data_IF_123417470404
#
_entry.id   IF_123417470404
#
_cell.length_a   1.000
_cell.length_b   1.000
_cell.length_c   1.000
_cell.angle_alpha   90.00
_cell.angle_beta   90.00
_cell.angle_gamma   90.00
#
_symmetry.space_group_name_H-M   'P 1'
#
loop_
_entity.id
_entity.type
_entity.pdbx_description
1 polymer ?
#
# COMPACT_ATOMS: atom_id res chain seq x y z
N UNK A 1 0.87 5.73 33.47
CA UNK A 1 0.78 4.85 32.38
C UNK A 1 0.29 3.96 32.43
N UNK A 2 -1.07 3.97 32.13
CA UNK A 2 -2.29 2.99 32.26
C UNK A 2 -2.26 1.35 31.65
N UNK A 3 -1.94 0.24 32.31
CA UNK A 3 -1.48 -1.27 31.93
C UNK A 3 -2.34 -1.34 30.80
N UNK A 4 -2.21 -1.16 29.79
CA UNK A 4 -3.15 -2.11 28.49
C UNK A 4 -3.67 -3.23 28.69
N UNK A 5 -2.67 -3.76 29.56
CA UNK A 5 -2.84 -5.70 29.73
C UNK A 5 -4.38 -5.52 30.66
N UNK A 6 -4.69 -4.71 31.51
CA UNK A 6 -5.57 -4.87 32.62
C UNK A 6 -7.65 -4.26 31.39
N UNK A 7 -7.05 -3.70 30.51
CA UNK A 7 -8.78 -3.45 30.07
C UNK A 7 -8.65 -4.54 29.06
N UNK A 8 -7.55 -5.60 28.55
CA UNK A 8 -7.87 -7.03 27.68
C UNK A 8 -8.46 -7.88 28.33
N UNK A 9 -8.29 -8.09 29.89
CA UNK A 9 -8.41 -9.03 31.02
C UNK A 9 -9.45 -8.94 31.09
N UNK A 10 -10.95 -7.69 30.45
CA UNK A 10 -12.01 -7.72 30.96
C UNK A 10 -12.85 -8.22 29.84
N UNK A 11 -12.12 -8.41 28.74
CA UNK A 11 -12.89 -8.02 27.39
C UNK A 11 -12.92 -10.23 27.20
N UNK A 12 -14.54 -10.01 27.02
CA UNK A 12 -14.63 -10.96 26.49
C UNK A 12 -14.29 -11.56 24.61
N UNK A 13 -14.02 -10.40 23.94
CA UNK A 13 -13.53 -10.05 22.30
C UNK A 13 -13.01 -9.50 22.34
N UNK A 14 -11.64 -9.55 21.48
CA UNK A 14 -11.39 -8.75 20.92
C UNK A 14 -10.64 -8.81 19.48
N UNK A 15 -11.12 -7.82 18.28
CA UNK A 15 -11.24 -8.19 16.87
C UNK A 15 -9.70 -6.98 17.11
N UNK A 16 -8.64 -7.33 16.02
CA UNK A 16 -7.93 -6.33 15.64
C UNK A 16 -7.86 -6.28 14.13
N UNK A 17 -7.64 -4.70 13.39
CA UNK A 17 -7.38 -4.95 12.23
C UNK A 17 -5.74 -5.18 12.07
N UNK A 18 -5.72 -5.56 11.00
CA UNK A 18 -4.36 -6.25 10.51
C UNK A 18 -3.53 -5.31 9.66
N UNK A 19 -3.69 -4.36 9.06
CA UNK A 19 -2.90 -3.33 8.58
C UNK A 19 -2.43 -2.49 8.95
N UNK A 20 -1.17 -2.06 9.24
CA UNK A 20 -0.85 -1.00 10.25
C UNK A 20 -1.45 -1.24 11.64
N UNK A 21 -1.46 -2.11 11.87
CA UNK A 21 -2.10 -2.65 13.65
C UNK A 21 -1.15 -3.91 14.25
N UNK A 22 -1.57 -5.02 13.38
CA UNK A 22 -0.73 -6.23 13.47
C UNK A 22 0.49 -6.36 12.48
N UNK A 23 0.28 -6.00 11.17
CA UNK A 23 1.33 -5.87 10.19
C UNK A 23 1.98 -5.09 10.40
N UNK A 24 3.36 -4.79 9.66
CA UNK A 24 3.74 -3.73 9.54
C UNK A 24 3.63 -3.64 7.59
N UNK A 25 2.42 -2.95 7.63
CA UNK A 25 2.09 -3.26 6.07
C UNK A 25 2.83 -1.44 5.44
N UNK A 26 2.97 -1.23 6.18
CA UNK A 26 3.25 0.84 5.58
C UNK A 26 4.74 0.16 4.67
N UNK A 27 5.98 -0.54 5.73
CA UNK A 27 7.17 -1.11 5.47
C UNK A 27 6.94 -1.68 4.46
N UNK A 28 6.35 -3.17 4.41
CA UNK A 28 5.91 -3.45 3.27
C UNK A 28 5.62 -3.28 1.80
N UNK A 29 4.70 -2.12 2.02
CA UNK A 29 4.17 -1.06 1.08
C UNK A 29 5.26 0.19 0.11
N UNK A 30 5.64 0.11 1.28
CA UNK A 30 7.43 0.90 0.68
C UNK A 30 8.21 0.33 -0.34
N UNK A 31 8.51 -0.79 0.42
CA UNK A 31 9.79 -1.96 0.02
C UNK A 31 9.02 -2.52 -1.56
N UNK A 32 7.75 -3.11 -1.70
CA UNK A 32 6.70 -2.95 -3.14
C UNK A 32 7.04 -1.90 -4.27
N UNK A 33 6.63 -0.74 -3.53
CA UNK A 33 6.44 0.54 -4.30
C UNK A 33 8.36 0.99 -4.85
N UNK A 34 9.18 0.39 -4.00
CA UNK A 34 10.46 0.82 -4.59
C UNK A 34 10.74 -0.31 -5.43
N UNK A 35 10.52 -1.47 -5.32
CA UNK A 35 11.31 -2.69 -6.26
C UNK A 35 10.10 -2.40 -7.46
N UNK A 36 8.93 -2.28 -7.71
CA UNK A 36 7.91 -1.80 -8.90
C UNK A 36 8.34 -0.68 -9.41
N UNK A 37 8.69 0.66 -9.00
CA UNK A 37 9.05 1.50 -9.42
C UNK A 37 10.37 1.31 -10.19
N UNK A 38 11.58 0.67 -9.68
CA UNK A 38 12.96 0.27 -10.06
C UNK A 38 12.88 -0.95 -11.17
N UNK A 39 11.89 -1.41 -11.18
CA UNK A 39 11.59 -2.57 -12.51
C UNK A 39 10.75 -1.82 -13.54
N UNK A 40 9.95 -0.47 -13.01
CA UNK A 40 9.60 0.08 -14.45
C UNK A 40 10.86 1.20 -15.35
N UNK A 41 11.43 1.69 -14.49
CA UNK A 41 12.44 2.58 -14.36
C UNK A 41 13.57 2.33 -15.60
N UNK A 42 13.81 0.78 -16.03
CA UNK A 42 14.59 0.51 -16.68
C UNK A 42 14.25 1.31 -18.54
N UNK A 43 13.93 2.30 -18.29
CA UNK A 43 14.04 3.24 -19.34
C UNK A 43 14.04 4.98 -19.12
N UNK A 44 14.22 5.08 -17.97
CA UNK A 44 14.83 6.67 -17.41
C UNK A 44 15.20 6.35 -15.72
N UNK A 45 16.05 7.17 -15.34
CA UNK A 45 16.24 7.65 -14.03
C UNK A 45 15.36 8.47 -13.45
N UNK A 46 14.31 7.68 -12.13
CA UNK A 46 13.11 8.18 -11.60
C UNK A 46 14.26 8.73 -10.20
N UNK A 47 14.45 9.79 -10.61
CA UNK A 47 15.23 10.71 -9.01
C UNK A 47 14.17 10.77 -7.75
N UNK A 48 12.99 10.96 -7.72
CA UNK A 48 12.62 11.33 -6.35
C UNK A 48 11.37 9.89 -6.38
N UNK A 49 11.66 9.19 -5.76
CA UNK A 49 11.22 7.75 -5.37
C UNK A 49 9.64 8.54 -4.22
N UNK A 50 10.40 9.25 -3.46
CA UNK A 50 9.49 9.49 -1.67
C UNK A 50 8.52 10.23 -2.60
N UNK A 51 8.53 11.16 -3.22
CA UNK A 51 7.83 11.98 -3.59
C UNK A 51 6.75 11.57 -4.44
N UNK A 52 6.51 10.17 -5.03
CA UNK A 52 5.91 9.45 -5.91
C UNK A 52 5.40 8.59 -5.05
N UNK A 53 5.95 7.99 -3.80
CA UNK A 53 5.47 7.43 -2.95
C UNK A 53 4.29 8.20 -2.12
N UNK A 54 4.47 9.16 -1.79
CA UNK A 54 3.24 10.32 -1.27
C UNK A 54 2.47 10.37 -1.89
N UNK A 55 2.48 11.10 -3.26
CA UNK A 55 1.78 11.52 -3.84
C UNK A 55 0.67 10.02 -4.36
N UNK A 56 1.35 8.54 -4.38
CA UNK A 56 0.68 7.55 -4.35
C UNK A 56 -0.63 7.72 -3.58
N UNK A 57 -0.04 7.32 -2.04
CA UNK A 57 -1.05 8.07 -0.94
C UNK A 57 -1.93 8.70 -0.68
N UNK A 58 -1.49 9.64 -1.50
CA UNK A 58 -2.49 10.98 -1.71
C UNK A 58 -3.65 10.43 -3.10
N UNK A 59 -3.44 9.64 -3.90
CA UNK A 59 -4.38 9.48 -5.30
C UNK A 59 -5.13 8.25 -3.84
N UNK A 60 -4.28 7.27 -3.56
CA UNK A 60 -5.13 6.53 -2.77
C UNK A 60 -6.16 6.48 -1.29
N UNK A 61 -5.91 7.48 -0.72
CA UNK A 61 -6.98 8.33 -0.12
C UNK A 61 -7.71 8.82 -0.50
N UNK A 62 -8.10 9.62 -1.62
CA UNK A 62 -9.19 10.12 -2.03
C UNK A 62 -10.09 9.34 -3.12
N UNK A 63 -9.26 8.40 -3.74
CA UNK A 63 -10.34 7.22 -4.63
C UNK A 63 -11.02 6.19 -2.97
N UNK A 64 -10.48 6.00 -2.56
CA UNK A 64 -10.63 5.54 -1.49
C UNK A 64 -11.94 5.92 -0.50
N UNK A 65 -11.89 7.68 -0.85
CA UNK A 65 -13.12 8.01 -0.51
C UNK A 65 -14.40 8.01 -1.29
N UNK A 66 -13.92 7.61 -2.69
CA UNK A 66 -14.91 7.72 -4.08
C UNK A 66 -15.82 6.45 -3.76
N UNK A 67 -14.80 5.22 -3.35
CA UNK A 67 -14.76 3.82 -2.91
C UNK A 67 -15.95 3.83 -2.19
N UNK A 68 -15.98 4.42 -0.97
CA UNK A 68 -17.13 5.01 0.39
C UNK A 68 -18.32 5.77 -0.08
N UNK A 69 -18.29 6.31 -1.21
CA UNK A 69 -19.56 7.16 -1.37
C UNK A 69 -20.22 5.91 -2.26
N UNK A 70 -19.53 5.10 -3.22
CA UNK A 70 -20.22 3.96 -3.60
C UNK A 70 -19.82 4.30 -5.09
N UNK A 71 -19.10 5.30 -5.41
CA UNK A 71 -18.71 5.77 -6.88
C UNK A 71 -18.27 5.16 -7.89
N UNK A 72 -17.54 4.45 -7.42
CA UNK A 72 -16.37 2.95 -8.34
C UNK A 72 -16.95 1.49 -6.88
N UNK A 73 -16.09 0.36 -8.40
CA UNK A 73 -16.07 -0.96 -7.29
C UNK A 73 -14.70 -1.20 -7.59
N UNK A 74 -14.36 -2.02 -6.05
CA UNK A 74 -12.89 -1.98 -5.65
C UNK A 74 -11.88 -2.29 -6.80
N UNK A 75 -12.39 -2.94 -7.05
CA UNK A 75 -11.54 -3.82 -8.47
C UNK A 75 -10.87 -2.88 -9.38
N UNK A 76 -11.66 -2.10 -10.17
CA UNK A 76 -11.65 -0.63 -11.06
C UNK A 76 -10.61 0.54 -10.47
N UNK A 77 -10.61 0.45 -9.36
CA UNK A 77 -9.66 1.13 -8.37
C UNK A 77 -8.12 1.04 -8.23
N UNK A 78 -7.98 -0.07 -8.17
CA UNK A 78 -6.41 -0.80 -8.07
C UNK A 78 -5.50 -0.45 -9.36
N UNK A 79 -6.28 -0.47 -10.61
CA UNK A 79 -6.04 -0.51 -11.58
C UNK A 79 -5.79 1.47 -12.25
N UNK A 80 -7.03 1.93 -11.83
CA UNK A 80 -7.18 3.39 -11.89
C UNK A 80 -5.93 4.16 -11.32
N UNK A 81 -5.69 4.06 -9.84
CA UNK A 81 -4.80 4.58 -9.27
C UNK A 81 -3.23 4.27 -9.54
N UNK A 82 -3.26 3.08 -9.85
CA UNK A 82 -1.55 2.92 -10.69
C UNK A 82 -1.73 3.97 -11.64
N UNK A 83 -2.53 3.30 -12.76
CA UNK A 83 -2.51 4.06 -14.01
C UNK A 83 -2.26 6.35 -13.67
N UNK A 84 -2.70 6.39 -12.92
CA UNK A 84 -2.68 7.88 -12.50
C UNK A 84 -1.02 7.79 -12.17
N UNK A 85 -0.71 7.55 -11.15
CA UNK A 85 0.51 7.59 -10.29
C UNK A 85 1.61 7.17 -11.65
N UNK A 86 1.64 6.52 -12.74
CA UNK A 86 2.40 6.56 -14.21
C UNK A 86 2.46 7.45 -14.59
N UNK A 87 1.43 7.65 -14.66
CA UNK A 87 1.14 9.19 -16.07
C UNK A 87 1.91 10.29 -14.82
N UNK A 88 1.80 10.56 -13.69
CA UNK A 88 2.31 11.66 -12.98
C UNK A 88 3.53 11.26 -12.77
N UNK A 89 4.09 9.80 -12.81
CA UNK A 89 5.98 9.77 -12.97
C UNK A 89 6.60 10.11 -14.39
N UNK A 90 5.64 9.40 -15.37
CA UNK A 90 5.87 9.40 -16.79
C UNK A 90 5.90 10.98 -17.70
N UNK A 91 4.46 11.42 -17.21
CA UNK A 91 4.28 12.70 -17.92
C UNK A 91 3.46 12.12 -19.24
N UNK A 92 3.10 10.64 -19.38
CA UNK A 92 2.22 9.82 -20.39
C UNK A 92 1.19 8.78 -19.84
N UNK A 93 0.46 8.52 -20.90
CA UNK A 93 -0.27 7.59 -20.15
C UNK A 93 0.42 6.07 -21.13
N UNK A 94 0.48 5.67 -19.82
CA UNK A 94 0.96 4.07 -20.55
C UNK A 94 0.16 3.03 -20.50
N UNK A 95 0.66 2.04 -21.10
CA UNK A 95 -0.11 0.80 -21.73
C UNK A 95 -0.82 0.17 -20.87
N UNK A 96 -2.07 -0.50 -20.62
CA UNK A 96 -2.58 -1.62 -19.93
C UNK A 96 -1.88 -2.54 -19.06
N UNK A 97 -1.10 -3.09 -20.13
CA UNK A 97 0.33 -4.22 -19.61
C UNK A 97 1.19 -3.48 -19.00
N UNK A 98 1.63 -2.60 -19.17
CA UNK A 98 2.80 -1.52 -18.28
C UNK A 98 2.05 -1.52 -17.29
N UNK A 99 0.87 -1.03 -16.85
CA UNK A 99 0.09 -0.97 -15.55
C UNK A 99 0.16 -1.89 -14.69
N UNK A 100 -0.48 -3.12 -15.43
CA UNK A 100 -0.93 -4.35 -14.98
C UNK A 100 0.32 -4.79 -14.46
N UNK A 101 1.91 -4.69 -14.96
CA UNK A 101 3.31 -5.28 -14.50
C UNK A 101 3.65 -4.57 -13.83
N UNK A 102 3.84 -3.20 -13.59
CA UNK A 102 4.05 -2.97 -12.13
C UNK A 102 2.68 -3.25 -10.90
N UNK A 103 1.70 -3.24 -11.18
CA UNK A 103 0.64 -3.48 -10.17
C UNK A 103 1.30 -4.70 -9.45
N UNK A 104 1.09 -5.60 -10.35
CA UNK A 104 1.67 -6.93 -10.56
C UNK A 104 2.73 -7.16 -9.54
N UNK A 105 3.93 -6.57 -9.99
CA UNK A 105 5.03 -6.07 -9.28
C UNK A 105 5.51 -5.91 -7.80
N UNK A 106 4.12 -4.70 -7.62
CA UNK A 106 3.79 -4.24 -6.38
C UNK A 106 3.30 -5.04 -5.24
N UNK A 107 2.05 -5.56 -5.87
CA UNK A 107 1.66 -6.68 -4.39
C UNK A 107 2.58 -8.20 -4.49
N UNK A 108 3.15 -8.83 -5.47
CA UNK A 108 4.19 -9.68 -5.18
C UNK A 108 5.17 -9.16 -4.03
N UNK A 109 6.07 -7.97 -3.91
CA UNK A 109 7.12 -7.50 -3.73
C UNK A 109 6.35 -7.03 -2.04
N UNK A 110 5.37 -6.66 -2.23
CA UNK A 110 4.75 -6.28 -0.33
C UNK A 110 4.33 -7.43 0.20
N UNK A 111 3.55 -8.60 -0.59
CA UNK A 111 3.29 -9.99 0.07
C UNK A 111 4.40 -10.31 0.43
N UNK A 112 5.73 -10.59 -0.22
CA UNK A 112 7.00 -10.89 0.49
C UNK A 112 7.39 -10.18 1.45
N UNK A 113 7.40 -8.66 1.60
CA UNK A 113 7.85 -7.84 2.74
C UNK A 113 6.73 -7.85 4.13
N UNK A 114 5.70 -8.50 3.83
CA UNK A 114 4.62 -8.62 4.73
C UNK A 114 5.53 -9.26 6.12
N UNK A 115 5.44 -8.75 7.33
CA UNK A 115 5.95 -9.32 8.84
C UNK A 115 5.01 -8.56 9.67
N UNK A 116 5.13 -9.26 10.82
CA UNK A 116 4.16 -8.80 11.84
C UNK A 116 5.13 -7.77 12.39
N UNK A 117 4.28 -6.78 13.48
CA UNK A 117 5.36 -5.91 14.24
C UNK A 117 5.67 -6.49 15.15
N UNK A 118 7.47 -5.92 15.02
CA UNK A 118 8.56 -6.95 16.33
C UNK A 118 7.59 -7.17 17.88
N UNK A 119 6.67 -6.37 18.23
CA UNK A 119 6.05 -6.13 19.48
C UNK A 119 4.80 -7.40 19.48
N UNK A 120 3.87 -8.08 18.29
CA UNK A 120 3.32 -8.57 18.28
C UNK A 120 3.50 -9.96 18.33
N UNK A 121 4.82 -10.37 17.93
CA UNK A 121 5.23 -11.59 18.42
C UNK A 121 5.40 -11.87 19.80
N UNK A 122 5.64 -10.93 20.32
CA UNK A 122 5.72 -11.58 21.75
C UNK A 122 4.27 -11.14 22.46
N UNK A 123 3.19 -11.18 22.17
CA UNK A 123 2.00 -10.63 22.35
C UNK A 123 1.10 -12.38 22.24
N UNK A 124 1.47 -12.87 21.35
CA UNK A 124 0.78 -14.25 21.20
C UNK A 124 1.97 -15.48 21.38
#
# INVERSE_FOLDING_TARGET
MRDTGYLLGQANLVLFDLESTLLDSDTATAVGFNRAVREFGFEGEIDDTQSYFQAWADIQREDFQRYLAGEQVFDENRLFRTSSLLHLMTGEQQSADRVQKFLATLQEETRKAWAPFAEVDWFF
#
